data_IF_653621777610
#
_entry.id   IF_653621777610
#
_cell.length_a   1.000
_cell.length_b   1.000
_cell.length_c   1.000
_cell.angle_alpha   90.00
_cell.angle_beta   90.00
_cell.angle_gamma   90.00
#
_symmetry.space_group_name_H-M   'P 1'
#
loop_
_entity.id
_entity.type
_entity.pdbx_description
1 polymer ?
#
# COMPACT_ATOMS: atom_id res chain seq x y z
N UNK A 1 2.04 -19.06 -0.39
CA UNK A 1 2.06 -20.65 -1.21
C UNK A 1 3.32 -20.23 -1.81
N UNK A 2 2.86 -18.94 -2.58
CA UNK A 2 4.09 -18.85 -4.01
C UNK A 2 5.36 -18.11 -3.27
N UNK A 3 5.76 -18.10 -2.15
CA UNK A 3 6.79 -17.04 -1.53
C UNK A 3 8.24 -17.51 -1.87
N UNK A 4 9.10 -16.75 -2.26
CA UNK A 4 9.89 -16.90 -3.16
C UNK A 4 10.25 -17.64 -4.37
N UNK A 5 9.11 -18.03 -4.92
CA UNK A 5 8.99 -18.38 -6.26
C UNK A 5 9.30 -17.44 -7.09
N UNK A 6 10.59 -17.04 -7.58
CA UNK A 6 10.60 -15.92 -8.41
C UNK A 6 10.53 -16.10 -9.96
N UNK A 7 10.46 -17.05 -10.26
CA UNK A 7 9.32 -17.31 -12.11
C UNK A 7 8.20 -17.45 -12.34
N UNK A 8 7.60 -17.51 -11.11
CA UNK A 8 5.88 -18.00 -10.90
C UNK A 8 5.11 -16.46 -11.87
N UNK A 9 4.68 -16.58 -12.85
CA UNK A 9 3.78 -16.25 -13.41
C UNK A 9 2.88 -17.08 -14.22
N UNK A 10 2.36 -18.25 -13.82
CA UNK A 10 1.46 -19.07 -14.72
C UNK A 10 -0.31 -18.13 -14.11
N UNK A 11 -1.21 -18.56 -15.46
CA UNK A 11 -2.64 -18.28 -14.62
C UNK A 11 -3.60 -18.93 -13.68
N UNK A 12 -3.56 -18.44 -13.35
CA UNK A 12 -4.28 -18.64 -11.87
C UNK A 12 -5.55 -18.04 -11.75
N UNK A 13 -6.36 -17.29 -12.65
CA UNK A 13 -7.53 -16.62 -12.94
C UNK A 13 -8.29 -17.14 -12.33
N UNK A 14 -8.98 -18.52 -12.76
CA UNK A 14 -9.87 -19.24 -12.35
C UNK A 14 -9.92 -20.14 -11.28
N UNK A 15 -9.24 -19.13 -10.18
CA UNK A 15 -9.05 -20.19 -8.74
C UNK A 15 -10.42 -19.90 -8.16
N UNK A 16 -10.80 -20.76 -7.39
CA UNK A 16 -11.79 -20.28 -6.74
C UNK A 16 -11.68 -20.00 -4.85
N UNK A 17 -11.40 -18.14 -4.70
CA UNK A 17 -11.10 -17.92 -3.65
C UNK A 17 -11.55 -17.31 -2.24
N UNK A 18 -13.45 -17.47 -2.85
CA UNK A 18 -14.52 -17.26 -2.01
C UNK A 18 -14.15 -17.85 0.12
N UNK A 19 -13.28 -19.24 -0.05
CA UNK A 19 -13.51 -19.58 1.20
C UNK A 19 -11.88 -18.78 1.70
N UNK A 20 -10.76 -18.47 0.69
CA UNK A 20 -9.70 -17.71 2.03
C UNK A 20 -9.63 -16.54 2.82
N UNK A 21 -9.25 -16.70 3.88
CA UNK A 21 -8.88 -15.59 4.81
C UNK A 21 -7.59 -14.87 5.39
N UNK A 22 -6.96 -15.76 4.80
CA UNK A 22 -5.37 -15.47 4.74
C UNK A 22 -4.96 -15.24 3.71
N UNK A 23 -4.09 -14.03 2.99
CA UNK A 23 -3.07 -14.30 1.58
C UNK A 23 -2.07 -13.51 2.56
N UNK A 24 -1.70 -14.02 2.97
CA UNK A 24 -0.22 -13.20 4.17
C UNK A 24 0.99 -13.65 3.24
N UNK A 25 1.86 -12.79 2.84
CA UNK A 25 2.70 -13.32 1.77
C UNK A 25 2.90 -14.81 0.81
N UNK A 26 1.41 -14.52 0.03
CA UNK A 26 1.33 -15.31 -0.77
C UNK A 26 2.12 -15.41 -2.18
N UNK A 27 2.35 -14.55 -2.51
CA UNK A 27 3.10 -14.10 -3.66
C UNK A 27 4.68 -13.15 -3.01
N UNK A 28 5.06 -13.19 -2.12
CA UNK A 28 6.36 -12.60 -1.46
C UNK A 28 7.66 -12.86 -2.05
N UNK A 29 8.37 -12.29 -2.51
CA UNK A 29 9.67 -12.18 -3.56
C UNK A 29 9.44 -13.16 -4.50
N UNK A 30 8.17 -13.16 -5.10
CA UNK A 30 7.58 -13.70 -6.24
C UNK A 30 8.17 -12.64 -7.60
N UNK A 31 9.32 -12.44 -8.12
CA UNK A 31 9.63 -11.31 -8.80
C UNK A 31 8.87 -10.89 -9.98
N UNK A 32 9.03 -11.98 -10.69
CA UNK A 32 7.75 -12.04 -12.17
C UNK A 32 6.12 -12.25 -12.05
N UNK A 33 6.30 -12.23 -10.67
CA UNK A 33 4.34 -12.75 -10.86
C UNK A 33 3.99 -10.84 -11.63
N UNK A 34 2.75 -11.59 -12.13
CA UNK A 34 1.73 -10.42 -12.59
C UNK A 34 0.71 -10.89 -13.58
N UNK A 35 0.21 -11.90 -13.30
CA UNK A 35 -0.50 -12.35 -13.41
C UNK A 35 -2.22 -11.90 -13.26
N UNK A 36 -3.26 -12.58 -14.25
CA UNK A 36 -4.38 -11.86 -13.48
C UNK A 36 -5.20 -12.61 -12.74
N UNK A 37 -5.77 -11.94 -11.44
CA UNK A 37 -6.15 -12.00 -9.96
C UNK A 37 -7.52 -11.19 -9.96
N UNK A 38 -7.96 -10.17 -11.10
CA UNK A 38 -8.80 -9.34 -10.70
C UNK A 38 -10.64 -9.92 -10.51
N UNK A 39 -10.93 -11.09 -10.69
CA UNK A 39 -11.71 -11.88 -10.79
C UNK A 39 -11.71 -12.99 -9.12
N UNK A 40 -10.51 -12.48 -8.43
CA UNK A 40 -10.84 -13.10 -7.49
C UNK A 40 -11.70 -12.59 -5.91
N UNK A 41 -12.34 -13.36 -5.56
CA UNK A 41 -13.26 -13.01 -4.09
C UNK A 41 -12.09 -12.82 -2.76
N UNK A 42 -12.22 -11.93 -2.53
CA UNK A 42 -11.50 -11.29 -1.55
C UNK A 42 -12.62 -10.82 -0.11
N UNK A 43 -13.60 -11.09 -0.39
CA UNK A 43 -14.90 -10.79 0.40
C UNK A 43 -14.45 -11.46 1.97
N UNK A 44 -13.98 -12.51 1.86
CA UNK A 44 -13.31 -13.43 3.37
C UNK A 44 -11.80 -13.05 4.02
N UNK A 45 -11.15 -12.87 3.03
CA UNK A 45 -10.40 -11.94 3.38
C UNK A 45 -9.99 -11.07 4.86
N UNK A 46 -9.05 -11.44 5.74
CA UNK A 46 -9.00 -10.37 7.09
C UNK A 46 -7.02 -10.20 7.03
N UNK A 47 -5.95 -10.66 6.73
CA UNK A 47 -4.61 -10.68 6.20
C UNK A 47 -4.38 -10.82 4.99
N UNK A 48 -3.85 -9.30 4.35
CA UNK A 48 -2.83 -9.53 3.13
C UNK A 48 -1.56 -9.19 3.47
N UNK A 49 -0.99 -9.06 4.73
CA UNK A 49 0.11 -8.61 5.02
C UNK A 49 1.70 -9.32 4.27
N UNK A 50 2.12 -8.82 3.51
CA UNK A 50 3.67 -9.48 3.10
C UNK A 50 3.26 -9.56 1.32
N UNK A 51 1.54 -9.64 1.15
CA UNK A 51 1.30 -10.61 -0.10
C UNK A 51 2.01 -10.53 -1.54
N UNK A 52 2.40 -8.85 -1.85
CA UNK A 52 3.46 -9.15 -2.70
C UNK A 52 4.48 -8.53 -2.67
N UNK A 53 4.66 -8.49 -1.53
CA UNK A 53 6.65 -8.02 -1.08
C UNK A 53 7.76 -8.05 -1.83
N UNK A 54 8.39 -7.25 -2.41
CA UNK A 54 9.57 -7.73 -3.30
C UNK A 54 8.65 -8.42 -5.01
N UNK A 55 7.11 -8.45 -5.12
CA UNK A 55 6.90 -8.60 -6.16
C UNK A 55 7.12 -7.61 -7.01
N UNK A 56 8.44 -7.61 -7.75
CA UNK A 56 9.27 -6.27 -8.78
C UNK A 56 8.33 -6.20 -10.02
N UNK A 57 7.35 -7.00 -10.47
CA UNK A 57 6.66 -6.67 -11.77
C UNK A 57 5.60 -6.70 -11.56
N UNK A 58 4.91 -7.11 -10.15
CA UNK A 58 3.37 -7.04 -9.79
C UNK A 58 2.63 -5.58 -10.01
N UNK A 59 1.81 -5.72 -11.19
CA UNK A 59 0.89 -4.32 -11.50
C UNK A 59 -0.37 -4.85 -11.84
N UNK A 60 -1.25 -6.39 -11.94
CA UNK A 60 -2.28 -6.68 -12.46
C UNK A 60 -3.16 -5.61 -11.55
N UNK A 61 -4.64 -5.80 -12.53
CA UNK A 61 -6.03 -4.69 -11.59
C UNK A 61 -6.11 -5.65 -10.37
N UNK A 62 -6.30 -5.05 -9.31
CA UNK A 62 -6.71 -5.58 -8.23
C UNK A 62 -7.89 -4.23 -7.78
N UNK A 63 -8.61 -3.65 -8.70
CA UNK A 63 -9.31 -2.05 -8.10
C UNK A 63 -11.07 -3.01 -7.92
N UNK A 64 -11.16 -4.55 -8.37
CA UNK A 64 -12.58 -4.85 -8.08
C UNK A 64 -12.04 -5.61 -6.47
N UNK A 65 -11.33 -5.60 -5.80
CA UNK A 65 -11.21 -6.78 -4.53
C UNK A 65 -12.14 -6.10 -3.20
N UNK A 66 -12.80 -7.21 -2.43
CA UNK A 66 -13.51 -6.57 -1.64
C UNK A 66 -12.37 -6.38 -0.26
N UNK A 67 -12.10 -5.43 -0.22
CA UNK A 67 -11.45 -5.36 1.23
C UNK A 67 -11.69 -4.85 2.67
N UNK A 68 -13.07 -4.89 2.62
CA UNK A 68 -13.56 -4.60 3.57
C UNK A 68 -13.71 -5.60 4.83
N UNK A 69 -13.30 -6.34 4.92
CA UNK A 69 -13.06 -7.38 6.13
C UNK A 69 -11.28 -7.37 6.71
N UNK A 70 -10.56 -6.87 5.84
CA UNK A 70 -9.03 -6.69 5.63
C UNK A 70 -8.72 -5.67 7.29
N UNK A 71 -7.96 -6.55 8.08
CA UNK A 71 -7.44 -5.80 9.39
C UNK A 71 -6.08 -5.65 9.17
N UNK A 72 -4.91 -6.02 8.17
CA UNK A 72 -3.67 -6.10 8.05
C UNK A 72 -2.86 -5.85 6.66
N UNK A 73 -2.33 -4.90 6.19
CA UNK A 73 -1.81 -4.54 4.91
C UNK A 73 -0.68 -4.17 5.54
N UNK A 74 0.07 -4.32 6.66
CA UNK A 74 1.49 -4.44 6.36
C UNK A 74 2.35 -4.72 5.34
N UNK A 75 3.61 -3.89 5.00
CA UNK A 75 4.70 -4.69 3.78
C UNK A 75 3.42 -4.90 2.65
N UNK A 76 2.32 -5.16 2.26
CA UNK A 76 1.56 -5.62 1.21
C UNK A 76 1.92 -5.73 -0.16
N UNK A 77 2.71 -4.46 -0.51
CA UNK A 77 3.36 -4.28 -2.15
C UNK A 77 5.09 -3.64 -1.40
N UNK A 78 5.50 -4.16 -0.15
CA UNK A 78 6.63 -3.48 0.07
C UNK A 78 7.82 -4.05 -1.16
N UNK A 79 8.73 -2.74 -1.84
CA UNK A 79 9.62 -3.29 -3.07
C UNK A 79 8.71 -3.99 -4.24
N UNK A 80 7.37 -3.75 -4.08
CA UNK A 80 6.77 -4.18 -5.90
C UNK A 80 7.15 -2.77 -6.27
N UNK A 81 8.39 -2.40 -7.04
CA UNK A 81 8.17 -1.15 -7.21
C UNK A 81 7.46 -0.93 -9.32
N UNK A 82 7.51 -1.94 -9.72
CA UNK A 82 6.34 -1.65 -10.64
C UNK A 82 4.80 -1.37 -10.43
N UNK A 83 4.45 -1.62 -9.25
CA UNK A 83 2.92 -1.45 -8.74
C UNK A 83 2.39 0.18 -8.86
N UNK A 84 1.34 0.77 -9.27
CA UNK A 84 0.54 1.59 -9.63
C UNK A 84 -0.61 1.32 -10.23
N UNK A 85 -1.71 -0.09 -9.50
CA UNK A 85 -2.81 -0.48 -10.05
C UNK A 85 -4.00 0.69 -9.04
N UNK A 86 -5.20 0.96 -9.44
CA UNK A 86 -6.40 1.68 -8.79
C UNK A 86 -6.83 0.89 -7.48
N UNK A 87 -6.63 1.81 -6.86
CA UNK A 87 -7.21 1.27 -5.63
C UNK A 87 -8.26 2.09 -4.60
N UNK A 88 -8.45 3.13 -5.48
CA UNK A 88 -9.44 3.89 -4.97
C UNK A 88 -11.28 3.72 -4.39
N UNK A 89 -11.31 2.03 -4.72
CA UNK A 89 -12.53 1.58 -4.79
C UNK A 89 -12.16 0.64 -3.11
N UNK A 90 -11.13 0.75 -2.29
CA UNK A 90 -10.79 -0.08 -1.76
C UNK A 90 -11.16 0.40 -0.35
N UNK A 91 -11.70 -0.31 0.71
CA UNK A 91 -12.16 -0.20 1.79
C UNK A 91 -11.24 -0.36 3.07
N UNK A 92 -10.44 0.42 3.30
CA UNK A 92 -9.42 0.78 4.49
C UNK A 92 -10.00 0.46 5.85
N UNK A 93 -11.37 1.21 6.49
CA UNK A 93 -11.84 1.33 7.38
C UNK A 93 -11.93 0.44 8.65
N UNK A 94 -11.72 -0.84 8.36
CA UNK A 94 -10.97 -1.61 8.98
C UNK A 94 -9.56 -1.84 9.89
N UNK A 95 -8.53 -1.20 8.50
CA UNK A 95 -7.49 -1.33 8.42
C UNK A 95 -6.33 -1.31 9.63
N UNK A 96 -5.83 -1.40 10.69
CA UNK A 96 -4.92 -1.04 11.89
C UNK A 96 -3.24 -1.00 11.60
N UNK A 97 -2.92 -2.24 10.53
CA UNK A 97 -1.10 -1.82 10.54
C UNK A 97 -1.54 -1.21 8.72
N UNK A 98 -0.69 -0.57 8.30
CA UNK A 98 -0.61 0.10 7.28
C UNK A 98 1.47 0.38 7.30
N UNK A 99 2.10 -0.44 8.03
CA UNK A 99 3.53 -0.44 7.55
C UNK A 99 4.53 -0.93 6.46
N UNK A 100 4.88 0.27 6.32
CA UNK A 100 5.72 -0.15 4.50
C UNK A 100 4.92 -0.50 3.88
N UNK A 101 3.66 -0.04 3.86
CA UNK A 101 2.63 -0.86 2.65
C UNK A 101 3.16 -0.52 1.01
N UNK A 102 3.73 0.75 1.22
CA UNK A 102 4.53 1.41 -0.50
C UNK A 102 5.89 1.71 -0.37
N UNK A 103 6.35 1.06 0.68
CA UNK A 103 8.26 1.19 0.67
C UNK A 103 9.02 0.82 -0.22
N UNK A 104 9.57 1.59 -1.14
CA UNK A 104 10.15 1.33 -1.98
C UNK A 104 9.30 1.11 -3.71
N UNK A 105 7.93 1.80 -3.33
CA UNK A 105 7.41 1.44 -4.85
C UNK A 105 7.44 2.68 -5.87
N UNK A 106 8.57 2.79 -6.09
CA UNK A 106 9.46 3.61 -6.92
C UNK A 106 7.82 4.57 -8.19
N UNK A 107 6.99 3.81 -8.59
CA UNK A 107 6.11 3.83 -9.39
C UNK A 107 4.29 4.43 -8.79
N UNK A 108 4.18 4.18 -7.92
CA UNK A 108 3.03 4.40 -6.83
C UNK A 108 2.69 5.82 -6.73
N UNK A 109 1.51 5.77 -7.43
CA UNK A 109 0.69 7.59 -7.14
C UNK A 109 -0.60 7.51 -7.49
N UNK A 110 -1.26 6.12 -7.33
CA UNK A 110 -2.69 5.81 -7.19
C UNK A 110 -3.10 7.11 -6.06
N UNK A 111 -4.71 7.28 -6.54
CA UNK A 111 -5.53 8.42 -5.71
C UNK A 111 -6.20 7.24 -5.14
N UNK A 112 -5.51 7.33 -3.58
CA UNK A 112 -5.82 7.04 -2.41
C UNK A 112 -6.49 7.90 -1.55
N UNK A 113 -6.80 9.06 -1.76
CA UNK A 113 -7.34 10.25 -0.88
C UNK A 113 -8.34 10.47 0.26
N UNK A 114 -9.22 9.39 -0.38
CA UNK A 114 -10.45 9.05 -0.11
C UNK A 114 -10.49 7.68 1.14
N UNK A 115 -9.31 6.84 1.16
CA UNK A 115 -8.96 5.95 2.11
C UNK A 115 -9.69 6.72 3.92
N UNK A 116 -10.43 5.84 4.78
CA UNK A 116 -10.60 6.40 6.05
C UNK A 116 -9.39 5.43 6.90
N UNK A 117 -8.62 5.94 6.99
CA UNK A 117 -7.19 5.58 8.25
C UNK A 117 -7.47 5.63 9.71
N UNK A 118 -9.18 6.35 10.04
CA UNK A 118 -9.30 6.71 11.43
C UNK A 118 -8.84 5.77 12.40
N UNK A 119 -8.63 3.99 11.94
CA UNK A 119 -8.15 2.88 12.95
C UNK A 119 -6.97 2.58 12.52
N UNK A 120 -6.14 3.35 11.74
CA UNK A 120 -4.62 2.97 11.55
C UNK A 120 -4.06 3.48 12.62
N UNK A 121 -2.90 2.57 12.97
CA UNK A 121 -2.28 2.53 14.30
C UNK A 121 -0.42 2.69 14.37
N UNK A 122 -0.17 2.04 12.71
CA UNK A 122 1.09 2.49 12.27
C UNK A 122 0.81 2.63 10.45
N UNK A 123 1.63 3.88 10.25
CA UNK A 123 2.47 3.65 9.13
C UNK A 123 3.82 4.31 9.22
N UNK A 124 4.80 3.63 9.93
CA UNK A 124 6.22 3.61 9.68
C UNK A 124 6.55 3.94 8.53
N UNK A 125 7.22 3.87 7.64
CA UNK A 125 7.87 3.83 6.29
C UNK A 125 6.96 3.93 5.51
N UNK A 126 5.86 3.95 4.76
CA UNK A 126 4.57 3.77 4.12
C UNK A 126 4.79 3.88 3.35
N UNK A 127 5.57 5.43 2.70
CA UNK A 127 5.83 5.95 1.34
C UNK A 127 7.02 5.82 1.44
N UNK A 128 8.13 5.38 2.31
CA UNK A 128 9.95 5.37 1.94
C UNK A 128 9.95 4.67 0.65
N UNK A 129 10.99 5.86 0.20
CA UNK A 129 11.35 5.55 -1.37
C UNK A 129 9.75 5.44 -2.48
N UNK A 130 8.91 5.99 -1.95
CA UNK A 130 8.07 5.66 -3.21
C UNK A 130 7.70 7.08 -3.86
N UNK A 131 9.02 7.11 -4.97
CA UNK A 131 9.65 8.90 -5.48
C UNK A 131 8.51 9.42 -6.85
N UNK A 132 7.44 8.15 -7.29
CA UNK A 132 6.46 9.04 -8.11
C UNK A 132 5.70 9.59 -7.25
N UNK A 133 5.53 9.11 -5.76
CA UNK A 133 4.04 9.66 -4.88
C UNK A 133 3.63 11.06 -4.10
N UNK A 134 2.63 11.66 -4.87
CA UNK A 134 2.31 12.94 -5.09
C UNK A 134 0.73 12.97 -4.72
N UNK A 135 0.33 12.10 -4.24
CA UNK A 135 -1.49 12.18 -4.14
C UNK A 135 -1.72 12.77 -2.58
N UNK A 136 -2.56 13.94 -2.86
CA UNK A 136 -3.23 14.63 -1.54
C UNK A 136 -3.45 13.51 -0.37
N UNK A 137 -2.70 13.17 0.55
CA UNK A 137 -3.06 12.79 1.76
C UNK A 137 -3.17 13.49 3.10
N UNK A 138 -3.20 14.77 2.94
CA UNK A 138 -3.85 15.78 4.15
C UNK A 138 -4.22 15.79 4.76
N UNK A 139 -5.47 15.26 4.25
CA UNK A 139 -7.01 14.75 4.65
C UNK A 139 -7.39 13.53 5.27
N UNK A 140 -5.95 12.51 6.05
CA UNK A 140 -6.29 11.84 6.33
C UNK A 140 -6.56 11.85 8.06
N UNK A 141 -7.28 10.91 8.52
CA UNK A 141 -7.54 10.74 9.86
C UNK A 141 -6.39 10.12 10.41
N UNK A 142 -5.13 10.79 11.07
CA UNK A 142 -4.34 10.42 11.86
C UNK A 142 -4.60 10.19 13.38
N UNK A 143 -5.56 10.32 14.28
CA UNK A 143 -5.76 10.58 15.70
C UNK A 143 -5.20 9.06 16.23
N UNK A 144 -5.61 8.22 15.76
CA UNK A 144 -4.93 6.62 16.29
C UNK A 144 -3.68 6.51 15.51
N UNK A 145 -3.15 6.99 15.06
CA UNK A 145 -1.59 6.36 14.72
C UNK A 145 -0.46 7.17 15.49
N UNK A 146 0.26 5.58 16.10
CA UNK A 146 1.55 6.09 16.84
C UNK A 146 2.59 6.01 16.55
N UNK A 147 2.72 5.66 14.73
CA UNK A 147 4.07 5.43 14.64
C UNK A 147 4.23 5.87 13.19
N UNK A 148 4.86 7.03 13.02
CA UNK A 148 4.83 7.57 11.51
C UNK A 148 6.60 7.32 11.21
N UNK A 149 7.49 7.28 11.96
CA UNK A 149 8.84 6.94 11.65
C UNK A 149 9.14 6.98 10.10
N UNK A 150 9.56 7.51 9.47
CA UNK A 150 10.46 7.87 8.30
C UNK A 150 9.13 7.35 6.94
N UNK A 151 8.21 8.11 7.55
CA UNK A 151 6.84 8.06 6.43
C UNK A 151 6.95 8.14 5.26
N UNK A 152 7.88 9.31 5.02
CA UNK A 152 8.23 10.05 3.47
C UNK A 152 9.90 10.06 3.27
N UNK A 153 10.31 9.10 4.21
CA UNK A 153 11.81 9.38 3.31
C UNK A 153 12.01 8.74 1.94
N UNK A 154 13.00 9.19 1.17
CA UNK A 154 12.94 9.39 0.04
C UNK A 154 11.76 9.42 -1.27
N UNK A 155 10.89 10.22 -0.48
CA UNK A 155 9.76 10.34 -1.44
C UNK A 155 10.14 11.73 -1.99
N UNK A 156 10.76 11.66 -2.86
CA UNK A 156 11.38 12.62 -3.46
C UNK A 156 9.97 13.96 -4.15
N UNK A 157 9.39 13.06 -4.70
CA UNK A 157 8.65 14.06 -5.31
C UNK A 157 6.97 14.66 -4.54
N UNK A 158 6.95 14.36 -3.43
CA UNK A 158 5.73 14.02 -2.19
C UNK A 158 6.88 15.43 -1.43
N UNK A 159 8.04 15.08 -1.27
CA UNK A 159 8.94 16.40 -0.22
C UNK A 159 9.27 17.40 -1.19
N UNK A 160 9.49 17.28 -2.30
CA UNK A 160 8.88 18.76 -3.47
C UNK A 160 7.63 19.33 -3.43
N UNK A 161 6.71 18.72 -2.87
CA UNK A 161 4.91 19.09 -3.56
C UNK A 161 4.60 19.31 -1.93
N UNK A 162 5.48 19.03 -0.93
CA UNK A 162 4.58 19.28 0.60
C UNK A 162 5.64 19.48 1.59
N UNK A 163 5.29 20.83 2.25
CA UNK A 163 5.90 21.34 3.47
C UNK A 163 5.27 20.94 4.85
N UNK A 164 6.17 21.09 6.08
CA UNK A 164 5.63 20.15 7.01
C UNK A 164 4.77 21.94 7.73
N UNK A 165 3.73 22.33 8.69
CA UNK A 165 3.52 22.74 9.39
C UNK A 165 4.00 24.04 10.50
N UNK A 166 5.15 22.61 10.88
CA UNK A 166 5.79 23.32 12.07
C UNK A 166 7.11 24.28 11.70
N UNK A 167 7.28 23.94 9.96
CA UNK A 167 8.17 24.41 9.27
C UNK A 167 9.92 23.43 9.34
N UNK A 168 9.38 22.40 9.93
CA UNK A 168 11.05 21.64 9.85
C UNK A 168 11.37 20.93 8.65
N UNK A 169 12.22 20.16 8.47
CA UNK A 169 12.56 19.63 7.45
C UNK A 169 12.71 18.05 7.69
N UNK A 170 12.26 17.73 8.51
CA UNK A 170 11.73 16.35 9.30
C UNK A 170 10.87 15.59 8.04
N UNK A 171 11.50 14.32 7.95
CA UNK A 171 10.43 13.72 6.77
C UNK A 171 9.53 12.49 7.21
N UNK A 172 9.39 12.92 8.78
CA UNK A 172 8.61 12.13 9.41
C UNK A 172 7.35 12.98 9.64
N UNK A 173 6.29 12.24 10.45
CA UNK A 173 5.00 13.25 10.69
C UNK A 173 3.83 12.71 10.21
N UNK A 174 2.38 12.40 10.53
CA UNK A 174 1.34 12.01 10.23
C UNK A 174 1.04 13.31 8.79
N UNK A 175 -0.13 12.56 7.61
CA UNK A 175 -0.10 13.49 6.70
C UNK A 175 -0.90 14.81 7.04
N UNK A 176 -1.35 14.83 7.87
CA UNK A 176 -2.36 16.13 8.65
C UNK A 176 -1.05 17.22 9.18
N UNK A 177 -0.13 16.72 9.01
CA UNK A 177 1.38 17.60 9.69
C UNK A 177 1.98 18.65 8.52
N UNK A 178 1.29 18.17 7.48
CA UNK A 178 1.49 18.54 6.00
C UNK A 178 0.85 19.88 5.35
N UNK A 179 1.54 20.69 4.20
CA UNK A 179 0.50 21.52 3.67
C UNK A 179 1.33 21.09 2.15
N UNK A 180 0.22 21.35 0.77
CA UNK A 180 0.59 21.10 -0.35
C UNK A 180 1.51 22.82 -0.70
N UNK A 181 2.82 22.95 -1.13
CA UNK A 181 3.18 24.17 -1.43
C UNK A 181 3.14 24.39 -2.87
N UNK A 182 2.21 25.77 -3.09
CA UNK A 182 1.61 26.31 -4.22
C UNK A 182 3.33 26.64 -5.19
N UNK A 183 3.10 25.62 -6.64
CA UNK A 183 4.14 25.30 -7.52
C UNK A 183 4.35 27.10 -7.44
#
# INVERSE_FOLDING_TARGET
>A
MFREASEFNADISGWDTSYVTDMEAMFNEASEFNADISEWDTSSVTDMGHMFREASAFNADVSGWDTSSVTDMGHMFNEASAFNADLSGWNVSLVMDMQEMFNGVSAFNANISSWDTSKVVTMRYMFSGATAFNTDITGWDTSSVTNVDWMFSGGSTWLASYARLDGSSSTDGPPSAWYRVSP
#
